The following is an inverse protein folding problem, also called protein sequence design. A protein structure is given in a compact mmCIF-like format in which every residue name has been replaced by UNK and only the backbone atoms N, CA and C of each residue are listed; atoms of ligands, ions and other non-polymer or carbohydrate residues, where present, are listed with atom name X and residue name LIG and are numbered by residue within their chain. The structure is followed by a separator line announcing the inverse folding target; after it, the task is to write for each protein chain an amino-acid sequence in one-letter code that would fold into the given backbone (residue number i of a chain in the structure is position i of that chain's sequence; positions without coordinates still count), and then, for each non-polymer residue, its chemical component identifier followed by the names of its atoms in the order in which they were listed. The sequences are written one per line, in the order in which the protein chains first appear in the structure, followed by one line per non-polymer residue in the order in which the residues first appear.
data_IF_613201349159
#
_entry.id   IF_613201349159
#
_cell.length_a   1.000
_cell.length_b   1.000
_cell.length_c   1.000
_cell.angle_alpha   90.00
_cell.angle_beta   90.00
_cell.angle_gamma   90.00
#
_symmetry.space_group_name_H-M   'P 1'
#
loop_
_entity.id
_entity.type
_entity.pdbx_description
1 polymer ?
#
# COMPACT_ATOMS: atom_id res chain seq x y z
N UNK A 1 10.25 -13.56 -6.96
CA UNK A 1 9.82 -12.66 -5.85
C UNK A 1 9.18 -11.34 -6.06
N UNK A 2 7.89 -10.63 -5.91
CA UNK A 2 7.07 -9.47 -5.74
C UNK A 2 6.84 -9.01 -5.07
N UNK A 3 6.85 -7.45 -4.84
CA UNK A 3 6.33 -6.90 -3.70
C UNK A 3 5.34 -5.79 -3.83
N UNK A 4 4.33 -6.30 -2.54
CA UNK A 4 3.32 -5.34 -2.96
C UNK A 4 3.56 -3.81 -1.72
N UNK A 5 3.32 -2.49 -1.99
CA UNK A 5 3.44 -1.32 -1.08
C UNK A 5 2.34 -1.19 -0.86
N UNK A 6 1.89 -1.08 0.56
CA UNK A 6 0.55 -0.53 1.11
C UNK A 6 0.62 1.41 1.04
N UNK A 7 -0.16 2.09 1.21
CA UNK A 7 -0.43 3.14 1.03
C UNK A 7 0.22 4.29 1.92
N UNK A 8 0.93 3.53 3.11
CA UNK A 8 2.02 4.34 3.96
C UNK A 8 2.66 4.63 3.45
N UNK A 9 3.40 3.58 3.04
CA UNK A 9 4.94 3.71 1.92
C UNK A 9 4.89 5.01 1.33
N UNK A 10 3.87 4.71 0.46
CA UNK A 10 3.27 5.90 -0.77
C UNK A 10 3.56 7.36 -0.64
N UNK A 11 2.67 7.12 0.91
CA UNK A 11 2.84 8.45 1.71
C UNK A 11 3.87 9.58 2.15
N UNK A 12 5.05 8.38 2.70
CA UNK A 12 6.37 8.98 3.10
C UNK A 12 6.99 9.19 1.94
N UNK A 13 7.03 8.43 0.80
CA UNK A 13 7.56 9.21 -0.13
C UNK A 13 7.49 10.28 -0.67
N UNK A 14 6.45 11.03 -0.49
CA UNK A 14 5.75 12.12 -0.48
C UNK A 14 5.87 12.96 0.08
N UNK A 15 6.35 12.87 1.30
CA UNK A 15 5.72 13.57 2.31
C UNK A 15 7.55 14.50 2.42
N UNK A 16 7.40 14.94 3.79
CA UNK A 16 8.88 15.65 4.41
C UNK A 16 9.10 14.91 6.07
N UNK A 17 8.79 13.74 6.38
CA UNK A 17 8.87 12.70 7.12
C UNK A 17 10.31 12.33 7.00
N UNK A 18 11.08 12.31 8.09
CA UNK A 18 12.52 11.41 8.63
C UNK A 18 12.38 9.98 7.72
N UNK A 19 11.66 9.46 7.25
CA UNK A 19 11.14 8.04 6.82
C UNK A 19 11.23 8.30 5.04
N UNK A 20 11.30 8.98 4.76
CA UNK A 20 11.06 9.68 3.33
C UNK A 20 11.94 8.68 2.55
N UNK A 21 13.40 8.98 2.62
CA UNK A 21 14.84 8.55 1.91
C UNK A 21 14.27 7.23 1.92
N UNK A 22 14.33 6.52 3.08
CA UNK A 22 13.82 5.14 3.32
C UNK A 22 12.64 4.98 2.12
N UNK A 23 11.80 5.07 2.17
CA UNK A 23 10.32 4.96 1.37
C UNK A 23 10.65 4.76 0.24
N UNK A 24 11.59 5.98 -0.37
CA UNK A 24 11.51 6.25 -2.13
C UNK A 24 12.98 5.09 -2.43
N UNK A 25 14.02 5.21 -1.29
CA UNK A 25 14.74 3.44 -1.55
C UNK A 25 14.10 2.45 -1.87
N UNK A 26 12.94 1.89 -0.69
CA UNK A 26 12.22 0.87 -0.48
C UNK A 26 11.37 0.64 -2.01
N UNK A 27 10.77 1.71 -2.75
CA UNK A 27 9.86 1.82 -3.98
C UNK A 27 10.80 1.94 -5.25
N UNK A 28 12.33 2.28 -4.57
CA UNK A 28 12.92 2.11 -6.28
C UNK A 28 12.95 1.14 -7.39
N UNK A 29 13.37 0.15 -6.99
CA UNK A 29 12.96 -1.17 -7.74
C UNK A 29 11.71 -1.62 -8.41
N UNK A 30 10.53 -0.70 -7.89
CA UNK A 30 9.26 -1.02 -8.52
C UNK A 30 8.70 -2.34 -7.66
N UNK A 31 7.51 -2.55 -7.88
CA UNK A 31 6.56 -3.59 -7.53
C UNK A 31 5.12 -3.53 -7.59
N UNK A 32 4.15 -4.00 -6.86
CA UNK A 32 3.17 -4.00 -7.15
C UNK A 32 2.10 -2.89 -6.38
N UNK A 33 1.15 -2.14 -6.63
CA UNK A 33 0.39 -1.48 -5.87
C UNK A 33 -1.63 -1.80 -6.48
N UNK A 34 -2.44 -0.86 -5.50
CA UNK A 34 -3.83 -1.94 -6.10
C UNK A 34 -4.38 -0.17 -6.08
N UNK A 35 -5.48 0.26 -6.95
CA UNK A 35 -6.71 1.19 -6.74
C UNK A 35 -7.19 1.14 -5.20
N UNK A 36 -6.76 -0.12 -4.54
CA UNK A 36 -7.17 0.61 -2.98
C UNK A 36 -6.08 1.30 -2.22
N UNK A 37 -4.72 0.98 -2.34
CA UNK A 37 -3.58 1.94 -2.07
C UNK A 37 -3.91 3.14 -2.45
N UNK A 38 -4.14 3.71 -4.14
CA UNK A 38 -4.43 4.73 -4.64
C UNK A 38 -5.71 5.44 -4.11
N UNK A 39 -6.65 4.68 -3.93
CA UNK A 39 -7.70 5.69 -3.14
C UNK A 39 -7.17 6.12 -1.57
N UNK A 40 -6.50 5.43 -0.67
CA UNK A 40 -5.92 5.44 0.83
C UNK A 40 -5.04 6.66 0.50
N UNK A 41 -4.30 6.87 -0.54
CA UNK A 41 -2.89 7.88 -0.36
C UNK A 41 -3.60 9.23 -1.15
N UNK A 42 -4.79 8.67 -1.75
CA UNK A 42 -5.34 10.35 -2.36
C UNK A 42 -6.39 10.94 -0.94
N UNK A 43 -6.79 9.82 -0.12
CA UNK A 43 -7.42 10.65 0.94
C UNK A 43 -6.62 11.01 1.84
N UNK A 44 -5.28 10.29 1.95
CA UNK A 44 -4.66 10.53 3.22
C UNK A 44 -4.19 12.29 2.58
N UNK A 45 -3.77 12.81 1.40
CA UNK A 45 -3.05 13.44 0.85
C UNK A 45 -3.91 14.90 1.05
N UNK A 46 -5.57 14.56 0.75
CA UNK A 46 -6.74 15.98 0.81
C UNK A 46 -6.82 15.29 2.48
N UNK A 47 -7.54 14.53 3.12
CA UNK A 47 -7.92 15.02 4.61
C UNK A 47 -6.85 15.13 5.52
N UNK A 48 -5.79 14.27 5.29
CA UNK A 48 -4.36 14.65 6.73
C UNK A 48 -3.64 15.35 6.09
N UNK A 49 -3.06 15.67 4.86
CA UNK A 49 -2.20 16.71 4.27
C UNK A 49 -2.89 18.26 3.86
N UNK A 50 -4.08 18.19 3.60
CA UNK A 50 -4.95 19.83 3.46
C UNK A 50 -4.08 19.82 2.01
N UNK A 51 -3.71 18.94 1.26
CA UNK A 51 -3.27 19.42 -0.07
C UNK A 51 -4.60 19.52 -1.04
N UNK A 52 -4.63 20.41 -2.16
CA UNK A 52 -5.44 20.75 -2.67
C UNK A 52 -5.48 19.70 -4.20
N UNK A 53 -6.05 20.07 -5.02
CA UNK A 53 -6.42 18.87 -5.88
C UNK A 53 -5.76 18.61 -7.34
N UNK A 54 -5.01 20.48 -7.64
CA UNK A 54 -3.95 19.80 -8.51
C UNK A 54 -2.68 19.55 -8.17
N UNK A 55 -2.44 19.61 -6.41
CA UNK A 55 -1.12 19.02 -6.31
C UNK A 55 -1.15 17.34 -6.13
N UNK A 56 -2.95 17.42 -5.81
CA UNK A 56 -3.04 15.38 -5.25
C UNK A 56 -2.98 15.10 -6.79
N UNK A 57 -2.96 15.59 -7.59
CA UNK A 57 -3.79 15.06 -9.41
C UNK A 57 -1.87 14.49 -9.79
N UNK A 58 -1.10 15.59 -9.56
CA UNK A 58 0.20 15.87 -9.63
C UNK A 58 1.12 14.58 -9.05
N UNK A 59 0.47 14.70 -7.78
CA UNK A 59 1.33 13.33 -7.46
C UNK A 59 0.41 11.96 -7.50
N UNK A 60 -0.87 11.61 -7.87
CA UNK A 60 -1.42 10.49 -8.23
C UNK A 60 -0.86 9.89 -9.68
N UNK A 61 -0.69 11.04 -10.45
CA UNK A 61 -0.01 10.95 -11.70
C UNK A 61 1.54 10.16 -11.79
N UNK A 62 2.17 10.78 -10.75
CA UNK A 62 3.46 10.39 -10.95
C UNK A 62 3.38 9.22 -10.10
N UNK A 63 2.98 8.84 -8.98
CA UNK A 63 2.84 7.02 -8.39
C UNK A 63 2.27 6.25 -9.53
N UNK A 64 1.07 6.53 -10.64
CA UNK A 64 0.50 6.01 -11.39
C UNK A 64 1.32 5.91 -12.76
N UNK A 65 2.14 6.59 -12.99
CA UNK A 65 3.73 6.52 -13.69
C UNK A 65 4.47 5.45 -13.26
N UNK A 66 4.79 5.73 -11.99
CA UNK A 66 5.65 4.44 -11.07
C UNK A 66 5.56 2.97 -11.41
N UNK A 67 3.87 2.85 -11.03
CA UNK A 67 3.40 1.42 -10.78
C UNK A 67 2.09 1.48 -12.00
N UNK A 68 2.56 1.54 -13.35
CA UNK A 68 1.90 1.61 -14.46
C UNK A 68 0.07 0.52 -14.23
N UNK A 69 0.70 -0.90 -13.97
CA UNK A 69 -0.19 -1.96 -13.69
C UNK A 69 -1.11 -2.18 -12.28
N UNK A 70 -1.32 -1.19 -11.63
CA UNK A 70 -2.40 -0.94 -10.28
C UNK A 70 -3.40 -2.08 -10.48
N UNK A 71 -3.23 -3.12 -9.35
CA UNK A 71 -4.09 -3.68 -9.66
C UNK A 71 -5.74 -3.57 -9.24
N UNK A 72 -6.79 -3.92 -9.76
CA UNK A 72 -7.87 -3.52 -9.92
C UNK A 72 -8.53 -3.90 -8.64
N UNK A 73 -9.83 -2.97 -8.06
CA UNK A 73 -10.54 -3.74 -6.79
C UNK A 73 -11.75 -4.36 -7.63
N UNK A 74 -11.78 -5.83 -6.93
CA UNK A 74 -12.77 -6.80 -7.87
C UNK A 74 -13.62 -7.21 -6.95
N UNK A 75 -14.88 -7.28 -7.16
CA UNK A 75 -15.74 -7.71 -5.89
C UNK A 75 -14.98 -9.11 -5.06
N UNK A 76 -14.35 -10.08 -5.95
CA UNK A 76 -13.50 -10.55 -5.76
C UNK A 76 -12.89 -10.65 -4.96
N UNK A 77 -11.89 -9.40 -4.86
CA UNK A 77 -10.75 -9.16 -3.92
C UNK A 77 -12.00 -8.60 -2.90
N UNK A 78 -12.76 -7.89 -2.91
CA UNK A 78 -13.74 -7.76 -1.84
C UNK A 78 -14.35 -8.98 -0.84
N UNK A 79 -14.54 -10.36 -1.61
CA UNK A 79 -15.09 -11.25 -0.84
C UNK A 79 -14.02 -11.96 -0.08
N UNK A 80 -12.89 -11.72 -0.63
CA UNK A 80 -11.10 -12.08 0.46
C UNK A 80 -11.31 -11.18 1.30
N UNK A 81 -11.25 -9.75 1.05
CA UNK A 81 -11.01 -9.02 2.24
C UNK A 81 -11.86 -8.84 3.49
N UNK A 82 -13.22 -9.20 3.20
CA UNK A 82 -14.28 -9.93 4.42
C UNK A 82 -13.95 -11.20 5.13
N UNK A 83 -13.56 -12.42 4.33
CA UNK A 83 -12.80 -13.62 5.29
C UNK A 83 -11.48 -13.00 5.73
N UNK A 84 -10.95 -12.25 5.23
CA UNK A 84 -9.56 -11.70 6.19
C UNK A 84 -9.92 -11.29 6.84
N UNK A 85 -10.50 -9.98 7.02
CA UNK A 85 -11.41 -9.31 7.98
C UNK A 85 -11.71 -9.66 9.39
N UNK A 86 -12.32 -11.22 8.65
CA UNK A 86 -13.21 -12.26 10.08
C UNK A 86 -12.31 -13.11 10.53
N UNK A 87 -11.64 -13.31 9.68
CA UNK A 87 -10.87 -14.19 10.50
C UNK A 87 -9.42 -13.96 11.16
N UNK A 88 -9.07 -12.93 10.53
CA UNK A 88 -7.90 -12.59 10.95
C UNK A 88 -7.73 -11.01 11.72
N UNK A 89 -9.07 -10.84 11.98
CA UNK A 89 -9.22 -9.15 13.12
C UNK A 89 -8.77 -8.53 12.66
N UNK A 90 -8.28 -7.84 11.08
CA UNK A 90 -7.82 -7.08 10.30
C UNK A 90 -9.30 -5.69 10.21
N UNK A 91 -8.78 -4.71 9.85
CA UNK A 91 -9.41 -3.47 9.51
C UNK A 91 -9.73 -3.73 8.08
N UNK A 92 -11.04 -3.40 7.53
CA UNK A 92 -11.56 -3.97 6.40
C UNK A 92 -10.40 -3.14 5.46
N UNK A 93 -10.14 -2.14 5.20
CA UNK A 93 -9.45 -1.57 4.50
C UNK A 93 -7.94 -1.72 4.57
N UNK A 94 -7.65 -2.54 5.80
CA UNK A 94 -6.37 -2.80 6.15
C UNK A 94 -6.66 -4.46 4.78
N UNK A 95 -7.57 -4.93 5.18
CA UNK A 95 -7.87 -6.82 4.29
C UNK A 95 -7.91 -6.42 3.05
N UNK A 96 -8.48 -5.23 2.85
CA UNK A 96 -8.48 -4.55 1.30
C UNK A 96 -6.54 -5.10 0.60
N UNK A 97 -6.22 -4.36 1.29
CA UNK A 97 -4.80 -4.38 0.77
C UNK A 97 -4.28 -5.57 0.81
N UNK A 98 -4.12 -6.52 1.94
CA UNK A 98 -3.70 -8.32 1.80
C UNK A 98 -4.19 -9.02 0.88
N UNK A 99 -5.49 -8.34 0.44
CA UNK A 99 -6.52 -9.36 -0.39
C UNK A 99 -5.88 -8.70 -1.79
N UNK A 100 -5.53 -7.83 -1.79
CA UNK A 100 -4.93 -7.20 -3.40
C UNK A 100 -3.54 -7.88 -3.29
N UNK A 101 -2.62 -7.87 -2.24
CA UNK A 101 -1.41 -8.26 -2.52
C UNK A 101 -1.48 -9.38 -2.75
N UNK A 102 -2.14 -10.35 -2.31
CA UNK A 102 -2.32 -12.23 -2.64
C UNK A 102 -2.86 -12.71 -3.90
N UNK A 103 -3.99 -11.64 -4.15
CA UNK A 103 -4.40 -11.26 -5.63
C UNK A 103 -3.66 -11.43 -6.98
N UNK A 104 -2.46 -10.27 -6.24
CA UNK A 104 -1.08 -10.33 -6.90
C UNK A 104 -0.40 -11.44 -7.36
N UNK A 105 -0.46 -12.27 -6.92
CA UNK A 105 0.42 -13.47 -5.79
C UNK A 105 1.96 -12.58 -5.90
N UNK A 106 1.84 -11.83 -4.91
CA UNK A 106 3.12 -11.01 -4.47
C UNK A 106 3.32 -11.78 -2.70
N UNK A 107 4.37 -11.76 -2.67
CA UNK A 107 5.04 -12.85 -1.52
C UNK A 107 5.63 -11.81 -0.47
N UNK A 108 5.56 -10.50 -0.91
CA UNK A 108 5.97 -9.60 0.11
C UNK A 108 4.79 -8.35 0.30
N UNK A 109 4.47 -8.01 1.36
CA UNK A 109 3.68 -6.49 1.72
C UNK A 109 4.48 -6.07 2.92
N UNK A 110 4.90 -4.49 2.03
CA UNK A 110 5.58 -3.77 2.21
C UNK A 110 4.54 -2.37 3.07
N UNK A 111 4.14 -2.89 4.59
CA UNK A 111 3.41 -2.28 5.30
C UNK A 111 4.64 -1.60 6.68
N UNK A 112 4.11 0.07 6.89
CA UNK A 112 4.30 0.23 8.77
C UNK A 112 3.29 -0.25 9.80
N UNK A 113 1.95 -0.17 9.47
CA UNK A 113 0.23 -0.13 9.80
C UNK A 113 0.35 -1.45 10.43
N UNK A 114 0.81 -2.31 9.71
CA UNK A 114 0.47 -3.40 9.92
C UNK A 114 1.63 -4.74 10.48
N UNK A 115 1.29 -5.87 11.11
CA UNK A 115 2.63 -6.08 12.36
C UNK A 115 3.29 -6.75 11.51
N UNK A 116 5.06 -6.56 11.69
CA UNK A 116 6.00 -6.96 11.01
C UNK A 116 5.86 -8.34 10.98
N UNK A 117 6.55 -9.32 10.35
CA UNK A 117 6.45 -10.76 10.08
C UNK A 117 5.26 -11.31 9.98
N UNK A 118 4.22 -10.97 10.37
CA UNK A 118 2.36 -11.50 9.93
C UNK A 118 2.49 -12.13 8.43
N UNK A 119 2.26 -12.98 8.47
CA UNK A 119 1.75 -14.12 7.64
C UNK A 119 0.71 -14.42 7.18
N UNK A 120 0.11 -14.26 5.75
CA UNK A 120 -1.30 -14.62 5.15
C UNK A 120 -1.10 -15.70 4.05
N UNK A 121 -0.73 -16.76 4.22
CA UNK A 121 -0.88 -17.73 3.00
C UNK A 121 1.07 -17.55 2.51
N UNK A 122 1.29 -17.19 1.50
CA UNK A 122 2.80 -16.47 1.13
C UNK A 122 3.37 -15.94 1.36
N UNK A 123 2.14 -14.54 1.91
CA UNK A 123 2.47 -13.31 1.72
C UNK A 123 2.95 -13.20 3.10
N UNK A 124 4.11 -12.28 3.10
CA UNK A 124 4.66 -11.92 4.26
C UNK A 124 4.96 -10.51 4.27
N UNK A 125 4.55 -9.77 5.67
CA UNK A 125 4.61 -8.71 6.02
C UNK A 125 6.00 -7.99 6.76
N UNK A 126 6.45 -6.63 5.77
CA UNK A 126 7.59 -6.25 5.93
C UNK A 126 7.62 -5.01 6.21
N UNK A 127 7.81 -4.91 7.32
CA UNK A 127 7.60 -3.32 8.00
C UNK A 127 9.26 -2.61 7.94
N UNK A 128 9.47 -1.53 6.59
CA UNK A 128 10.96 -0.77 6.40
C UNK A 128 11.62 -0.30 6.70
N UNK A 129 10.93 0.25 7.82
CA UNK A 129 11.27 1.52 9.02
C UNK A 129 11.69 0.85 10.09
N UNK A 130 11.83 -0.40 10.25
CA UNK A 130 12.51 -1.14 11.99
C UNK A 130 13.75 -0.37 12.02
N UNK A 131 14.41 0.26 12.72
CA UNK A 131 15.71 0.40 13.26
C UNK A 131 15.91 1.93 12.79
N UNK A 132 14.97 2.72 12.13
CA UNK A 132 14.89 3.83 11.98
C UNK A 132 14.87 4.63 13.50
#
# INVERSE_FOLDING_TARGET
MSTFFDSNILVYAYSTDPRRDRAIDVIADGGVISVQVLNEFTNVLRRKQKLDWPTVEAALSSIIFRFPDARPLTVATHTTAIALARDHGLQFYDALIVASALDADCDTLVSEDLQHGRSFGSLTIVNPFLGL
#
